data_IF_971955672759
#
_entry.id   IF_971955672759
#
_cell.length_a   1.000
_cell.length_b   1.000
_cell.length_c   1.000
_cell.angle_alpha   90.00
_cell.angle_beta   90.00
_cell.angle_gamma   90.00
#
_symmetry.space_group_name_H-M   'P 1'
#
loop_
_entity.id
_entity.type
_entity.pdbx_description
1 polymer ?
#
# COMPACT_ATOMS: atom_id res chain seq x y z
N UNK A 1 14.75 3.45 -14.33
CA UNK A 1 13.48 4.51 -14.53
C UNK A 1 12.49 4.04 -13.53
N UNK A 2 12.97 4.75 -12.44
CA UNK A 2 11.80 3.90 -11.00
C UNK A 2 10.29 4.78 -12.09
N UNK A 3 9.68 3.56 -11.75
CA UNK A 3 8.23 3.70 -12.53
C UNK A 3 7.25 3.53 -11.56
N UNK A 4 6.62 5.17 -11.32
CA UNK A 4 5.75 4.56 -9.89
C UNK A 4 4.56 4.32 -10.46
N UNK A 5 4.20 2.89 -9.71
CA UNK A 5 3.02 2.16 -10.06
C UNK A 5 2.01 3.04 -9.05
N UNK A 6 1.02 3.10 -9.63
CA UNK A 6 -0.76 3.37 -8.50
C UNK A 6 -1.39 1.89 -8.53
N UNK A 7 -2.04 1.50 -7.78
CA UNK A 7 -3.03 0.36 -7.11
C UNK A 7 -3.96 1.01 -6.25
N UNK A 8 -5.35 0.71 -6.38
CA UNK A 8 -6.42 0.98 -5.28
C UNK A 8 -6.37 -0.22 -4.52
N UNK A 9 -6.47 0.19 -3.13
CA UNK A 9 -6.41 -0.67 -2.19
C UNK A 9 -7.37 -0.54 -1.47
N UNK A 10 -7.82 -1.49 -0.46
CA UNK A 10 -9.03 -1.79 0.53
C UNK A 10 -8.40 -2.70 1.89
N UNK A 11 -8.09 -1.40 2.50
CA UNK A 11 -7.65 -2.36 4.37
C UNK A 11 -8.88 -1.81 4.98
N UNK A 12 -10.14 -2.30 4.61
CA UNK A 12 -11.28 -2.50 5.83
C UNK A 12 -10.82 -2.62 7.29
N UNK A 13 -9.70 -3.19 7.92
CA UNK A 13 -9.83 -4.18 9.04
C UNK A 13 -8.54 -3.91 9.58
N UNK A 14 -7.97 -4.10 10.78
CA UNK A 14 -6.95 -3.74 11.29
C UNK A 14 -5.80 -4.99 11.25
N UNK A 15 -6.60 -6.26 11.07
CA UNK A 15 -5.42 -7.40 10.66
C UNK A 15 -5.08 -7.64 9.15
N UNK A 16 -6.00 -7.08 8.50
CA UNK A 16 -6.12 -6.79 6.83
C UNK A 16 -4.19 -5.64 6.69
N UNK A 17 -4.09 -4.60 7.70
CA UNK A 17 -3.21 -3.63 8.01
C UNK A 17 -2.05 -3.83 8.51
N UNK A 18 -2.14 -5.11 9.71
CA UNK A 18 -1.02 -5.33 9.78
C UNK A 18 -0.94 -6.07 9.00
N UNK A 19 -0.75 -7.50 8.06
CA UNK A 19 -0.33 -8.03 7.16
C UNK A 19 0.24 -7.46 6.26
N UNK A 20 -0.55 -6.26 5.94
CA UNK A 20 -0.24 -5.81 4.27
C UNK A 20 1.09 -5.19 4.97
N UNK A 21 1.24 -4.37 5.94
CA UNK A 21 2.63 -3.72 6.39
C UNK A 21 3.38 -4.85 6.54
N UNK A 22 3.22 -6.07 6.63
CA UNK A 22 4.38 -6.83 7.35
C UNK A 22 4.73 -7.58 5.68
N UNK A 23 3.67 -7.68 4.80
CA UNK A 23 4.46 -7.80 3.16
C UNK A 23 5.29 -6.68 3.00
N UNK A 24 4.78 -5.28 2.64
CA UNK A 24 5.93 -4.32 2.40
C UNK A 24 7.26 -3.93 2.79
N UNK A 25 7.18 -4.54 4.21
CA UNK A 25 8.59 -4.45 5.07
C UNK A 25 9.45 -5.49 4.43
N UNK A 26 9.04 -6.14 3.81
CA UNK A 26 9.85 -7.66 3.03
C UNK A 26 10.84 -6.86 1.97
N UNK A 27 9.78 -5.68 1.27
CA UNK A 27 10.73 -4.53 0.30
C UNK A 27 11.65 -3.94 0.95
N UNK A 28 12.48 -3.07 -0.12
CA UNK A 28 13.21 -2.74 0.51
C UNK A 28 13.15 -0.73 -0.83
N UNK A 29 11.94 -0.44 -0.89
CA UNK A 29 11.27 0.27 -1.80
C UNK A 29 10.31 1.23 -0.71
N UNK A 30 9.74 2.32 -1.68
CA UNK A 30 8.94 3.33 -0.81
C UNK A 30 7.97 2.99 -0.94
N UNK A 31 6.56 3.30 -0.20
CA UNK A 31 5.10 2.73 -0.57
C UNK A 31 4.69 4.43 0.30
N UNK A 32 3.71 5.27 -0.70
CA UNK A 32 3.04 5.94 -0.21
C UNK A 32 1.41 5.15 -0.26
N UNK A 33 0.67 5.88 0.85
CA UNK A 33 -0.82 5.27 1.04
C UNK A 33 -1.41 6.85 0.81
N UNK A 34 -2.48 6.78 -0.13
CA UNK A 34 -3.16 7.85 -0.01
C UNK A 34 -4.48 7.89 0.13
N UNK A 35 -5.20 8.52 1.25
CA UNK A 35 -6.57 8.29 1.29
C UNK A 35 -7.25 9.47 1.97
N UNK A 36 -8.49 9.46 0.54
CA UNK A 36 -8.93 10.81 0.70
C UNK A 36 -7.82 12.07 0.61
N UNK A 37 -8.08 12.91 1.44
CA UNK A 37 -6.56 14.41 1.66
C UNK A 37 -5.14 14.05 2.32
N UNK A 38 -5.45 12.83 2.76
CA UNK A 38 -4.04 12.20 3.59
C UNK A 38 -3.54 11.73 2.61
N UNK A 39 -1.92 12.03 2.58
CA UNK A 39 -0.78 10.53 2.14
C UNK A 39 0.22 10.79 3.97
N UNK A 40 0.14 9.38 3.47
CA UNK A 40 1.31 8.39 4.89
C UNK A 40 2.17 7.59 4.33
N UNK A 41 3.08 7.19 5.03
CA UNK A 41 3.85 6.21 4.48
C UNK A 41 3.56 4.48 5.06
N UNK A 42 3.38 3.63 3.77
CA UNK A 42 2.38 2.92 3.86
C UNK A 42 2.95 1.30 4.57
N UNK A 43 4.16 1.45 5.52
CA UNK A 43 5.39 0.69 6.23
C UNK A 43 5.19 1.36 7.95
N UNK A 44 4.12 2.15 8.23
CA UNK A 44 3.58 2.69 9.32
C UNK A 44 2.58 2.74 9.82
N UNK A 45 2.14 1.76 10.38
CA UNK A 45 1.43 1.34 11.14
C UNK A 45 0.61 2.44 11.59
N UNK A 46 0.74 3.60 12.18
CA UNK A 46 0.70 4.28 13.18
C UNK A 46 -0.05 5.55 12.13
N UNK A 47 0.20 5.91 11.20
CA UNK A 47 0.05 6.75 9.51
C UNK A 47 -1.09 5.51 9.11
N UNK A 48 -0.66 4.38 8.48
CA UNK A 48 -2.11 4.16 8.24
C UNK A 48 -3.47 3.72 9.19
N UNK A 49 -3.44 3.74 9.79
CA UNK A 49 -4.55 3.71 11.15
C UNK A 49 -5.04 4.71 11.59
N UNK A 50 -4.11 5.82 10.80
CA UNK A 50 -4.84 7.46 11.16
C UNK A 50 -5.57 7.73 9.81
N UNK A 51 -5.28 6.59 8.79
CA UNK A 51 -6.29 6.93 7.59
C UNK A 51 -7.67 6.47 7.82
N UNK A 52 -8.56 6.69 7.30
CA UNK A 52 -10.05 6.38 7.31
C UNK A 52 -10.11 5.24 6.22
N UNK A 53 -9.74 3.96 6.92
CA UNK A 53 -10.02 2.75 6.19
C UNK A 53 -11.35 2.33 5.98
N UNK A 54 -12.29 3.10 6.04
CA UNK A 54 -13.32 2.66 5.49
C UNK A 54 -13.43 3.03 3.65
N UNK A 55 -12.71 3.81 3.68
CA UNK A 55 -12.46 3.83 2.12
C UNK A 55 -10.85 3.82 1.22
N UNK A 56 -11.32 3.25 0.29
CA UNK A 56 -10.51 2.77 -1.02
C UNK A 56 -9.25 3.89 -0.61
N UNK A 57 -8.25 3.44 -0.74
CA UNK A 57 -6.55 4.01 -0.44
C UNK A 57 -5.92 3.69 -1.78
N UNK A 58 -5.31 4.50 -1.98
CA UNK A 58 -4.13 5.03 -3.65
C UNK A 58 -2.60 3.92 -2.78
N UNK A 59 -2.08 3.20 -3.06
CA UNK A 59 -0.93 2.94 -3.04
C UNK A 59 0.00 3.54 -4.42
N UNK A 60 0.68 3.85 -3.80
CA UNK A 60 1.65 4.52 -5.03
C UNK A 60 3.18 3.90 -4.77
N UNK A 61 3.56 2.88 -5.51
CA UNK A 61 4.70 1.78 -5.22
C UNK A 61 6.05 2.69 -6.31
N UNK A 62 7.08 2.89 -5.90
CA UNK A 62 8.27 3.21 -5.95
C UNK A 62 9.44 2.02 -5.96
N UNK A 63 8.93 1.58 -6.86
CA UNK A 63 10.37 1.03 -7.41
C UNK A 63 10.44 0.23 -9.09
N UNK A 64 10.96 -0.40 -9.72
CA UNK A 64 11.04 -1.08 -10.95
C UNK A 64 9.99 -1.78 -11.25
N UNK A 65 9.51 -1.73 -12.85
CA UNK A 65 8.63 -2.73 -12.74
C UNK A 65 8.11 -4.51 -12.44
N UNK A 66 9.49 -4.72 -12.32
CA UNK A 66 9.69 -5.97 -12.15
C UNK A 66 9.31 -6.28 -10.62
N UNK A 67 9.49 -5.65 -9.85
CA UNK A 67 9.73 -5.21 -8.46
C UNK A 67 8.23 -4.93 -7.89
N UNK A 68 7.50 -4.01 -8.74
CA UNK A 68 6.26 -3.21 -8.81
C UNK A 68 4.90 -4.15 -8.90
N UNK A 69 5.52 -5.63 -10.04
CA UNK A 69 4.46 -6.36 -10.54
C UNK A 69 4.54 -7.58 -9.35
N UNK A 70 5.90 -8.03 -8.29
CA UNK A 70 5.84 -8.87 -7.58
C UNK A 70 4.78 -8.04 -6.46
N UNK A 71 5.30 -7.05 -6.20
CA UNK A 71 4.65 -6.61 -4.81
C UNK A 71 3.18 -6.52 -5.16
N UNK A 72 2.42 -6.00 -5.97
CA UNK A 72 1.19 -6.35 -6.75
C UNK A 72 0.83 -7.98 -6.49
N UNK A 73 1.17 -8.44 -6.83
CA UNK A 73 0.80 -10.23 -6.85
C UNK A 73 0.53 -10.35 -5.52
N UNK A 74 1.73 -10.14 -4.25
CA UNK A 74 1.77 -10.68 -3.08
C UNK A 74 0.76 -9.65 -2.23
N UNK A 75 0.37 -8.40 -2.82
CA UNK A 75 -0.45 -7.93 -2.01
C UNK A 75 -2.20 -7.96 -3.19
N UNK A 76 -2.58 -8.44 -3.84
CA UNK A 76 -3.24 -8.55 -4.64
C UNK A 76 -4.70 -8.76 -4.25
N UNK A 77 -5.02 -9.17 -2.99
CA UNK A 77 -6.06 -9.86 -2.03
C UNK A 77 -6.57 -8.64 -1.08
N UNK A 78 -5.62 -7.22 -1.07
CA UNK A 78 -6.09 -6.30 -0.87
C UNK A 78 -6.45 -5.15 -2.40
N UNK A 79 -6.35 -5.62 -3.07
CA UNK A 79 -6.48 -4.82 -4.24
C UNK A 79 -8.10 -5.01 -4.95
N UNK A 80 -8.20 -3.43 -4.93
CA UNK A 80 -9.64 -3.39 -5.58
C UNK A 80 -9.70 -2.47 -6.77
N UNK A 81 -10.36 -2.76 -7.83
CA UNK A 81 -10.53 -2.39 -9.15
C UNK A 81 -11.87 -0.44 -9.36
#
# INVERSE_FOLDING_TARGET
MDVMKKVNVLLNSPEKVGKFIQILQKFNCNFDLESGRGCVDAKSMIGVMSLNLKKCAQLSIHADDAEAGKIIQNIQDYVVE
#
